data_IF_560060251676
#
_entry.id   IF_560060251676
#
_cell.length_a   1.000
_cell.length_b   1.000
_cell.length_c   1.000
_cell.angle_alpha   90.00
_cell.angle_beta   90.00
_cell.angle_gamma   90.00
#
_symmetry.space_group_name_H-M   'P 1'
#
loop_
_entity.id
_entity.type
_entity.pdbx_description
1 polymer ?
#
# COMPACT_ATOMS: atom_id res chain seq x y z
N UNK A 1 2.82 19.03 3.37
CA UNK A 1 3.11 18.60 2.37
C UNK A 1 4.62 18.31 2.32
N UNK A 2 5.14 18.91 3.27
CA UNK A 2 7.10 18.83 3.54
C UNK A 2 7.68 18.42 3.23
N UNK A 3 7.74 16.69 3.90
CA UNK A 3 7.96 15.65 3.52
C UNK A 3 8.41 15.92 2.10
N UNK A 4 7.44 16.03 0.80
CA UNK A 4 8.10 15.66 -0.25
C UNK A 4 8.65 16.73 -1.22
N UNK A 5 8.56 17.84 -0.36
CA UNK A 5 9.55 18.99 -0.91
C UNK A 5 10.99 18.77 -0.73
N UNK A 6 11.12 17.85 0.93
CA UNK A 6 12.88 17.46 1.03
C UNK A 6 13.39 16.94 -0.21
N UNK A 7 12.57 16.01 -1.06
CA UNK A 7 13.13 14.80 -1.95
C UNK A 7 14.57 15.67 -2.73
N UNK A 8 15.05 15.50 -3.37
CA UNK A 8 16.30 15.99 -3.94
C UNK A 8 15.77 15.67 -5.82
N UNK A 9 16.34 15.86 -6.73
CA UNK A 9 15.46 15.82 -8.01
C UNK A 9 16.08 14.43 -8.25
N UNK A 10 17.54 13.83 -8.18
CA UNK A 10 17.48 12.56 -8.07
C UNK A 10 16.58 11.76 -7.85
N UNK A 11 16.00 12.06 -6.28
CA UNK A 11 14.91 11.08 -5.66
C UNK A 11 13.81 11.01 -6.35
N UNK A 12 13.50 12.35 -6.76
CA UNK A 12 11.74 12.36 -7.62
C UNK A 12 12.23 11.79 -8.63
N UNK A 13 13.30 11.63 -9.28
CA UNK A 13 13.37 10.76 -10.54
C UNK A 13 13.60 9.28 -10.37
N UNK A 14 13.92 8.78 -9.38
CA UNK A 14 13.71 7.53 -8.73
C UNK A 14 12.51 7.10 -8.92
N UNK A 15 11.74 7.90 -8.17
CA UNK A 15 10.39 7.92 -7.63
C UNK A 15 9.41 7.66 -9.22
N UNK A 16 9.97 8.69 -10.10
CA UNK A 16 9.20 8.32 -11.47
C UNK A 16 9.84 6.88 -12.40
N UNK A 17 11.13 7.10 -12.12
CA UNK A 17 11.53 5.40 -12.65
C UNK A 17 10.86 4.41 -12.51
N UNK A 18 10.60 4.29 -10.78
CA UNK A 18 10.30 2.99 -10.10
C UNK A 18 8.52 2.89 -10.56
N UNK A 19 7.74 4.09 -10.61
CA UNK A 19 6.70 3.76 -11.24
C UNK A 19 6.48 3.47 -12.14
N UNK A 20 7.24 3.76 -13.36
CA UNK A 20 7.26 3.44 -15.05
C UNK A 20 7.23 1.82 -14.93
N UNK A 21 7.79 1.33 -13.71
CA UNK A 21 8.06 -0.98 -13.88
C UNK A 21 7.01 -0.83 -13.38
N UNK A 22 6.66 -0.62 -12.13
CA UNK A 22 5.18 -0.63 -11.68
C UNK A 22 3.80 -0.63 -12.74
N UNK A 23 4.04 0.64 -13.32
CA UNK A 23 2.69 0.37 -14.50
C UNK A 23 2.72 -0.64 -15.15
N UNK A 24 3.57 -1.07 -15.73
CA UNK A 24 3.43 -2.49 -16.69
C UNK A 24 2.32 -3.39 -16.18
N UNK A 25 2.26 -3.59 -14.79
CA UNK A 25 1.43 -4.43 -14.31
C UNK A 25 0.83 -4.25 -13.15
N UNK A 26 0.00 -2.85 -13.42
CA UNK A 26 -0.41 -2.52 -12.13
C UNK A 26 -2.05 -2.94 -11.75
N UNK A 27 -2.57 -3.61 -12.70
CA UNK A 27 -3.61 -4.35 -12.15
C UNK A 27 -3.21 -5.30 -11.45
N UNK A 28 -2.32 -6.13 -11.64
CA UNK A 28 -2.13 -7.50 -11.13
C UNK A 28 -1.50 -7.01 -9.27
N UNK A 29 -0.74 -6.11 -9.90
CA UNK A 29 0.11 -5.34 -8.57
C UNK A 29 -0.78 -4.72 -7.33
N UNK A 30 -2.36 -4.34 -7.95
CA UNK A 30 -3.27 -3.92 -7.27
C UNK A 30 -3.57 -4.57 -6.55
N UNK A 31 -3.88 -5.86 -7.27
CA UNK A 31 -4.69 -6.88 -6.56
C UNK A 31 -4.13 -7.72 -5.59
N UNK A 32 -2.98 -8.00 -5.91
CA UNK A 32 -1.82 -8.65 -4.80
C UNK A 32 -1.57 -7.86 -3.78
N UNK A 33 -1.60 -6.75 -3.50
CA UNK A 33 -1.35 -5.69 -2.36
C UNK A 33 -2.78 -5.89 -1.50
N UNK A 34 -3.85 -5.70 -2.36
CA UNK A 34 -5.38 -6.12 -1.18
C UNK A 34 -5.34 -7.69 -0.91
N UNK A 35 -4.99 -8.33 -1.65
CA UNK A 35 -5.41 -10.10 -1.44
C UNK A 35 -4.29 -10.58 -0.25
N UNK A 36 -3.50 -9.72 -0.36
CA UNK A 36 -2.24 -10.02 1.10
C UNK A 36 -2.90 -9.24 2.11
N UNK A 37 -2.50 -8.22 2.26
CA UNK A 37 -3.31 -7.52 3.47
C UNK A 37 -4.87 -8.17 4.06
N UNK A 38 -5.69 -8.51 3.40
CA UNK A 38 -6.64 -9.32 3.51
C UNK A 38 -6.52 -10.57 4.46
N UNK A 39 -5.24 -11.07 3.86
CA UNK A 39 -4.75 -12.64 4.14
C UNK A 39 -4.10 -12.46 5.43
N UNK A 40 -3.21 -11.33 5.41
CA UNK A 40 -1.96 -10.81 6.91
C UNK A 40 -2.91 -10.39 8.01
N UNK A 41 -4.12 -9.51 7.58
CA UNK A 41 -5.08 -8.73 8.71
C UNK A 41 -6.44 -8.90 8.21
N UNK A 42 -7.11 -10.67 8.60
CA UNK A 42 -8.17 -10.83 8.63
C UNK A 42 -9.59 -9.94 8.92
N UNK A 43 -8.75 -9.00 9.63
CA UNK A 43 -9.85 -8.29 10.40
C UNK A 43 -9.93 -7.10 9.47
N UNK A 44 -9.09 -6.62 8.30
CA UNK A 44 -9.61 -5.63 7.47
C UNK A 44 -10.84 -5.79 6.66
N UNK A 45 -11.50 -6.73 6.13
CA UNK A 45 -12.33 -7.47 5.77
C UNK A 45 -13.43 -6.51 5.78
N UNK A 46 -13.43 -6.05 7.41
CA UNK A 46 -15.03 -5.35 7.59
C UNK A 46 -14.86 -3.93 7.39
N UNK A 47 -13.37 -3.39 6.90
CA UNK A 47 -13.64 -1.56 6.70
C UNK A 47 -13.68 -1.98 4.87
N UNK A 48 -14.28 -3.30 4.08
CA UNK A 48 -14.67 -3.19 2.64
C UNK A 48 -15.76 -3.98 2.28
N UNK A 49 -17.03 -3.74 3.18
CA UNK A 49 -18.16 -4.39 3.11
C UNK A 49 -18.75 -4.22 1.76
N UNK A 50 -18.20 -4.00 0.84
CA UNK A 50 -18.42 -3.35 -0.53
C UNK A 50 -18.15 -4.56 -1.36
N UNK A 51 -17.18 -5.32 -0.60
CA UNK A 51 -15.99 -6.54 -1.45
C UNK A 51 -16.67 -7.72 -0.98
N UNK A 52 -17.78 -8.16 -2.31
CA UNK A 52 -18.51 -9.55 -1.91
C UNK A 52 -16.93 -10.56 -2.35
N UNK A 53 -16.03 -11.23 -1.46
CA UNK A 53 -15.22 -12.07 -1.99
C UNK A 53 -16.19 -13.32 -2.33
N UNK A 54 -15.74 -13.70 -3.33
CA UNK A 54 -16.55 -15.33 -4.00
C UNK A 54 -15.55 -16.06 -3.36
N UNK A 55 -16.01 -17.43 -3.47
CA UNK A 55 -15.70 -18.85 -3.34
C UNK A 55 -14.71 -19.03 -4.28
N UNK A 56 -14.03 -18.18 -5.07
CA UNK A 56 -13.54 -18.97 -6.33
C UNK A 56 -12.81 -17.55 -7.37
N UNK A 57 -11.71 -17.50 -7.56
CA UNK A 57 -11.31 -16.35 -8.53
C UNK A 57 -11.31 -14.75 -7.78
N UNK A 58 -10.76 -13.74 -8.99
CA UNK A 58 -10.44 -12.51 -8.25
C UNK A 58 -11.66 -11.65 -8.37
N UNK A 59 -12.08 -11.33 -7.40
CA UNK A 59 -13.24 -10.28 -7.04
C UNK A 59 -13.37 -8.57 -7.53
N UNK A 60 -14.12 -8.49 -8.51
CA UNK A 60 -14.46 -7.89 -9.20
C UNK A 60 -13.58 -6.33 -8.83
N UNK A 61 -15.15 -6.05 -7.53
CA UNK A 61 -14.91 -4.82 -6.51
C UNK A 61 -14.05 -4.70 -5.96
N UNK A 62 -12.87 -5.94 -5.76
CA UNK A 62 -11.30 -5.39 -4.89
C UNK A 62 -10.60 -4.93 -6.03
N UNK A 63 -10.57 -5.67 -7.57
CA UNK A 63 -10.02 -5.11 -8.60
C UNK A 63 -10.16 -3.47 -8.88
N UNK A 64 -11.66 -2.77 -8.75
CA UNK A 64 -11.66 -1.81 -8.60
C UNK A 64 -11.17 -0.90 -7.80
N UNK A 65 -11.53 -1.01 -6.38
CA UNK A 65 -11.18 -0.57 -5.35
C UNK A 65 -9.07 -0.84 -5.31
N UNK A 66 -8.77 -1.74 -5.55
CA UNK A 66 -6.93 -2.13 -5.44
C UNK A 66 -6.71 -0.62 -6.47
N UNK A 67 -7.28 -0.66 -7.73
CA UNK A 67 -6.92 0.38 -8.87
C UNK A 67 -6.87 1.85 -8.26
N UNK A 68 -8.27 1.73 -7.52
CA UNK A 68 -8.07 3.30 -7.18
C UNK A 68 -6.99 3.99 -6.22
N UNK A 69 -7.00 3.04 -5.21
CA UNK A 69 -5.66 2.87 -4.22
C UNK A 69 -4.54 3.00 -5.09
N UNK A 70 -4.18 2.36 -6.19
CA UNK A 70 -2.72 2.79 -7.26
C UNK A 70 -3.02 4.12 -7.63
N UNK A 71 -4.02 4.44 -8.07
CA UNK A 71 -4.00 6.10 -8.70
C UNK A 71 -4.43 7.26 -7.89
N UNK A 72 -4.22 6.77 -6.26
CA UNK A 72 -3.93 7.69 -5.61
C UNK A 72 -2.29 7.93 -5.44
N UNK A 73 -1.59 6.68 -5.58
CA UNK A 73 0.00 6.97 -5.37
C UNK A 73 0.53 7.12 -6.45
N UNK A 74 -0.74 6.52 -7.63
CA UNK A 74 0.20 7.91 -8.88
C UNK A 74 -0.03 9.39 -8.90
N UNK A 75 -0.76 9.72 -8.14
CA UNK A 75 -1.10 11.29 -7.91
C UNK A 75 0.43 12.08 -7.49
N UNK A 76 0.44 10.62 -6.51
CA UNK A 76 1.61 11.47 -5.77
C UNK A 76 2.70 11.75 -6.40
N UNK A 77 3.11 10.54 -7.51
CA UNK A 77 4.00 10.89 -8.36
C UNK A 77 4.30 11.74 -9.29
N UNK A 78 2.93 12.10 -9.72
CA UNK A 78 2.96 13.27 -10.71
C UNK A 78 2.78 14.66 -10.03
N UNK A 79 2.52 14.70 -9.06
CA UNK A 79 2.57 15.68 -8.23
C UNK A 79 4.24 16.51 -7.28
N UNK A 80 5.23 15.40 -7.97
CA UNK A 80 6.42 15.40 -7.09
C UNK A 80 7.14 16.88 -6.93
N UNK A 81 6.57 17.61 -8.11
CA UNK A 81 7.02 19.07 -8.11
C UNK A 81 6.30 19.94 -7.88
N UNK A 82 4.85 19.89 -7.43
CA UNK A 82 4.36 20.62 -7.15
C UNK A 82 3.21 19.94 -5.93
N UNK A 83 4.12 19.36 -4.93
CA UNK A 83 3.06 18.79 -4.12
C UNK A 83 1.72 19.58 -3.35
N UNK A 84 2.08 20.50 -2.84
CA UNK A 84 0.96 21.09 -2.43
C UNK A 84 -0.75 21.14 -3.12
N UNK A 85 -1.06 20.82 -4.57
CA UNK A 85 -1.81 20.20 -5.20
C UNK A 85 -2.56 19.27 -4.96
N UNK A 86 -1.96 18.45 -4.08
CA UNK A 86 -2.21 17.40 -3.31
C UNK A 86 -3.37 17.25 -1.74
N UNK A 87 -3.02 18.77 -1.66
CA UNK A 87 -4.06 19.01 -0.41
C UNK A 87 -5.46 18.67 -0.05
N UNK A 88 -6.34 19.05 -1.45
CA UNK A 88 -7.38 18.43 -1.07
C UNK A 88 -7.93 16.98 -0.89
N UNK A 89 -6.96 16.01 -2.13
CA UNK A 89 -7.17 14.68 -1.68
C UNK A 89 -6.49 13.71 -0.59
N UNK A 90 -5.27 14.45 0.21
CA UNK A 90 -4.60 14.01 0.96
C UNK A 90 -6.25 14.52 1.87
N UNK A 91 -6.60 15.90 2.42
CA UNK A 91 -7.85 15.99 3.33
C UNK A 91 -8.97 15.11 3.05
N UNK A 92 -9.47 14.38 1.75
CA UNK A 92 -10.41 14.07 1.42
C UNK A 92 -10.18 12.08 1.96
N UNK A 93 -9.12 11.96 1.66
CA UNK A 93 -8.77 10.64 2.49
C UNK A 93 -8.55 10.58 3.80
N UNK A 94 -8.22 11.33 4.26
CA UNK A 94 -8.14 11.61 5.74
C UNK A 94 -9.15 11.46 6.53
N UNK A 95 -10.40 12.58 5.75
CA UNK A 95 -11.64 12.29 6.39
C UNK A 95 -12.74 11.15 6.14
N UNK A 96 -11.91 10.25 4.78
CA UNK A 96 -12.45 8.82 4.94
C UNK A 96 -11.88 7.96 6.13
N UNK A 97 -10.73 8.18 6.21
CA UNK A 97 -10.56 6.76 6.64
C UNK A 97 -10.40 7.05 8.56
N UNK A 98 -10.55 8.71 8.58
CA UNK A 98 -11.45 9.36 10.29
C UNK A 98 -13.04 8.49 10.62
N UNK A 99 -13.90 8.74 9.76
CA UNK A 99 -14.88 7.57 9.55
C UNK A 99 -14.90 6.07 9.24
N UNK A 100 -13.78 6.26 8.90
CA UNK A 100 -13.77 4.44 9.16
C UNK A 100 -13.09 3.86 10.25
N UNK A 101 -12.45 4.93 11.19
CA UNK A 101 -12.07 5.19 12.75
C UNK A 101 -13.07 4.38 13.47
N UNK A 102 -13.89 5.33 13.65
CA UNK A 102 -15.65 5.59 14.37
C UNK A 102 -16.57 4.42 14.15
N UNK A 103 -16.75 4.03 12.81
CA UNK A 103 -17.34 3.73 12.71
C UNK A 103 -17.22 2.25 12.31
N UNK A 104 -15.92 1.70 12.03
CA UNK A 104 -15.62 0.37 11.52
C UNK A 104 -14.60 -0.28 12.12
N UNK A 105 -13.74 0.74 13.14
CA UNK A 105 -13.00 -0.34 13.77
C UNK A 105 -11.29 -0.14 12.85
N UNK A 106 -11.58 0.60 12.09
CA UNK A 106 -10.18 1.39 11.48
C UNK A 106 -9.31 1.68 12.66
N UNK A 107 -7.72 1.49 12.75
CA UNK A 107 -7.02 1.57 13.93
C UNK A 107 -5.63 1.54 13.04
N UNK A 108 -4.36 2.97 14.34
CA UNK A 108 -3.42 2.74 13.18
C UNK A 108 -2.24 1.76 12.94
N UNK A 109 -2.24 0.38 13.52
CA UNK A 109 -1.86 -0.27 12.85
C UNK A 109 -1.93 -1.20 11.83
N UNK A 110 -3.16 -0.67 10.92
CA UNK A 110 -3.32 -1.24 9.75
C UNK A 110 -2.66 -0.40 8.90
N UNK A 111 -2.47 0.77 9.11
CA UNK A 111 -1.51 1.69 8.43
C UNK A 111 0.11 1.17 8.15
N UNK A 112 0.41 0.37 9.08
CA UNK A 112 1.44 -0.74 8.95
C UNK A 112 1.10 -1.62 7.97
N UNK A 113 0.45 -2.46 8.03
CA UNK A 113 0.18 -3.85 7.18
C UNK A 113 0.00 -2.92 5.95
N UNK A 114 -0.40 -2.07 5.18
CA UNK A 114 -0.86 -1.45 4.11
C UNK A 114 -0.11 -1.14 3.29
N UNK A 115 1.27 -0.52 4.15
CA UNK A 115 2.39 -0.02 3.83
C UNK A 115 2.92 -1.45 3.63
N UNK A 116 3.34 -2.07 4.29
CA UNK A 116 4.20 -3.60 4.32
C UNK A 116 3.82 -4.11 3.07
N UNK A 117 2.66 -4.20 3.04
CA UNK A 117 1.91 -5.17 1.82
C UNK A 117 2.25 -4.72 0.59
N UNK A 118 2.14 -3.22 0.21
CA UNK A 118 2.46 -2.43 -0.97
C UNK A 118 4.22 -2.32 -1.06
N UNK A 119 4.93 -2.23 -0.21
CA UNK A 119 6.48 -2.62 -0.84
C UNK A 119 7.21 -3.66 -0.63
N UNK A 120 6.08 -4.91 -0.60
CA UNK A 120 6.10 -5.80 -0.65
C UNK A 120 6.10 -6.58 -2.35
N UNK A 121 4.72 -5.82 -2.67
CA UNK A 121 4.00 -6.00 -3.65
C UNK A 121 5.30 -5.30 -5.04
N UNK A 122 5.47 -4.20 -4.39
CA UNK A 122 6.59 -3.47 -5.26
C UNK A 122 7.81 -4.24 -5.33
N UNK A 123 8.33 -4.47 -4.64
CA UNK A 123 9.69 -4.85 -4.71
C UNK A 123 10.02 -6.15 -5.69
N UNK A 124 8.31 -6.86 -5.37
CA UNK A 124 8.42 -8.11 -6.62
C UNK A 124 8.44 -7.58 -7.99
N UNK A 125 7.57 -6.62 -8.05
CA UNK A 125 7.47 -5.95 -9.09
C UNK A 125 8.52 -5.35 -10.25
N UNK A 126 9.68 -5.07 -9.15
CA UNK A 126 11.05 -4.53 -9.94
C UNK A 126 11.89 -5.58 -9.65
N UNK A 127 11.74 -7.09 -9.74
CA UNK A 127 12.25 -8.31 -9.49
C UNK A 127 13.43 -8.67 -8.58
N UNK A 128 13.22 -7.86 -7.57
CA UNK A 128 14.39 -7.92 -6.15
C UNK A 128 13.95 -9.24 -5.45
N UNK A 129 13.95 -9.96 -5.56
CA UNK A 129 14.03 -11.30 -4.77
C UNK A 129 14.74 -10.90 -3.42
N UNK A 130 14.57 -11.57 -2.17
CA UNK A 130 13.27 -12.22 -1.74
C UNK A 130 12.63 -11.82 -0.17
N UNK A 131 11.72 -11.22 0.02
CA UNK A 131 11.53 -10.94 1.16
C UNK A 131 10.67 -12.16 2.33
N UNK A 132 10.76 -12.19 3.55
CA UNK A 132 10.26 -13.49 4.08
C UNK A 132 9.41 -12.95 5.01
N UNK A 133 8.45 -13.29 5.15
CA UNK A 133 6.96 -12.92 6.09
C UNK A 133 7.63 -13.80 7.58
N UNK A 134 8.24 -13.17 8.26
CA UNK A 134 8.35 -13.70 9.45
C UNK A 134 6.74 -13.50 10.33
N UNK A 135 6.10 -14.45 11.09
CA UNK A 135 5.15 -14.34 11.83
C UNK A 135 5.81 -14.82 13.33
N UNK A 136 6.47 -13.44 14.18
CA UNK A 136 7.01 -14.21 15.11
C UNK A 136 5.82 -14.34 16.57
N UNK A 137 5.39 -16.02 17.06
CA UNK A 137 5.23 -16.33 17.73
C UNK A 137 5.57 -15.88 19.22
N UNK A 138 5.09 -15.26 19.90
CA UNK A 138 5.11 -14.09 21.34
C UNK A 138 5.93 -13.56 21.40
N UNK A 139 5.92 -12.15 20.87
CA UNK A 139 5.89 -11.12 22.09
C UNK A 139 5.98 -9.69 21.31
N UNK A 140 4.45 -9.16 21.44
CA UNK A 140 4.24 -7.61 20.48
C UNK A 140 4.05 -7.52 19.62
N UNK A 141 2.82 -6.66 19.47
CA UNK A 141 2.44 -6.89 17.61
C UNK A 141 2.89 -6.06 16.40
N UNK A 142 4.41 -6.02 17.10
CA UNK A 142 4.69 -5.30 15.30
C UNK A 142 5.61 -6.30 14.50
N UNK A 143 4.40 -6.33 13.23
CA UNK A 143 4.86 -6.95 12.19
C UNK A 143 6.41 -5.90 11.47
N UNK A 144 7.21 -6.62 11.75
CA UNK A 144 8.63 -6.25 11.04
C UNK A 144 9.33 -7.35 10.18
N UNK A 145 9.48 -6.61 8.20
CA UNK A 145 9.96 -7.35 7.20
C UNK A 145 11.57 -7.50 7.68
N UNK A 146 12.14 -8.46 8.09
CA UNK A 146 13.62 -8.89 8.16
C UNK A 146 14.22 -8.90 6.58
N UNK A 147 14.96 -7.94 6.32
CA UNK A 147 16.08 -8.00 4.99
C UNK A 147 16.86 -8.70 5.66
N UNK A 148 17.44 -9.67 4.98
CA UNK A 148 18.04 -10.85 5.33
C UNK A 148 19.72 -10.21 5.81
N UNK A 149 20.37 -9.89 6.85
CA UNK A 149 21.29 -9.86 7.36
C UNK A 149 22.10 -11.04 7.13
N UNK A 150 22.55 -11.57 5.94
CA UNK A 150 24.16 -12.54 6.04
C UNK A 150 25.14 -11.77 6.21
N UNK A 151 25.66 -11.84 7.40
CA UNK A 151 26.95 -11.70 8.29
C UNK A 151 27.59 -12.89 7.49
N UNK A 152 28.94 -12.37 6.39
CA UNK A 152 29.86 -13.11 5.64
C UNK A 152 29.87 -14.62 6.35
#
# INVERSE_FOLDING_TARGET
>A
MEALNRFSDEEKDILRKSWKVLDRNLNNTAYNIFEMIISQSPDTKQLFPFIKMNQGGRCREMEFHALRFMQVLESVVKTLDNPETLNPLCDNLGRVHGRLSESRGFRTHHWGVFIECTLFSFSKSFGTGKFYICREENSSPDLYFKTSCHKV
#
